data_IF_011772791151
#
_entry.id   IF_011772791151
#
_cell.length_a   1.000
_cell.length_b   1.000
_cell.length_c   1.000
_cell.angle_alpha   90.00
_cell.angle_beta   90.00
_cell.angle_gamma   90.00
#
_symmetry.space_group_name_H-M   'P 1'
#
loop_
_entity.id
_entity.type
_entity.pdbx_description
1 polymer ?
#
# COMPACT_ATOMS: atom_id res chain seq x y z
N UNK A 1 18.79 18.92 -13.82
CA UNK A 1 18.58 17.50 -14.12
C UNK A 1 16.86 17.85 -14.07
N UNK A 2 15.96 18.28 -15.40
CA UNK A 2 14.12 18.27 -15.00
C UNK A 2 13.95 16.95 -14.77
N UNK A 3 13.73 16.41 -13.49
CA UNK A 3 13.01 15.23 -13.78
C UNK A 3 11.72 15.20 -14.30
N UNK A 4 11.69 14.46 -15.64
CA UNK A 4 10.37 14.30 -16.22
C UNK A 4 9.28 14.19 -15.57
N UNK A 5 8.00 14.72 -14.98
CA UNK A 5 7.05 13.86 -14.25
C UNK A 5 6.24 13.25 -15.57
N UNK A 6 6.41 12.00 -14.56
CA UNK A 6 6.12 10.70 -15.66
C UNK A 6 4.51 10.78 -15.70
N UNK A 7 4.33 10.69 -17.50
CA UNK A 7 2.58 11.11 -17.60
C UNK A 7 2.12 10.07 -17.68
N UNK A 8 1.86 9.46 -16.69
CA UNK A 8 1.40 7.83 -16.17
C UNK A 8 -0.37 8.23 -16.11
N UNK A 9 -0.97 7.48 -16.30
CA UNK A 9 -2.74 7.53 -16.23
C UNK A 9 -2.84 7.42 -14.47
N UNK A 10 -3.15 8.32 -13.99
CA UNK A 10 -4.08 8.08 -12.36
C UNK A 10 -3.92 6.78 -11.70
N UNK A 11 -3.54 6.06 -10.79
CA UNK A 11 -3.59 4.65 -10.49
C UNK A 11 -5.76 4.89 -9.80
N UNK A 12 -6.27 5.38 -9.82
CA UNK A 12 -7.78 5.62 -9.63
C UNK A 12 -8.53 5.41 -10.87
N UNK A 13 -7.88 6.24 -11.97
CA UNK A 13 -8.67 5.72 -13.39
C UNK A 13 -7.83 4.47 -13.75
N UNK A 14 -6.99 4.34 -14.02
CA UNK A 14 -6.59 2.64 -14.23
C UNK A 14 -7.60 1.42 -13.25
N UNK A 15 -8.15 1.68 -12.17
CA UNK A 15 -8.56 0.79 -10.82
C UNK A 15 -10.00 0.92 -11.40
N UNK A 16 -9.95 2.49 -12.09
CA UNK A 16 -11.86 2.41 -12.42
C UNK A 16 -11.99 1.55 -13.76
N UNK A 17 -11.13 1.46 -14.57
CA UNK A 17 -11.38 0.71 -16.05
C UNK A 17 -10.72 -0.84 -15.95
N UNK A 18 -10.06 -1.15 -15.05
CA UNK A 18 -9.54 -2.69 -14.41
C UNK A 18 -11.04 -3.25 -13.90
N UNK A 19 -11.78 -1.80 -12.99
CA UNK A 19 -13.10 -2.59 -12.53
C UNK A 19 -14.30 -3.14 -14.03
N UNK A 20 -14.22 -2.36 -14.92
CA UNK A 20 -15.21 -2.50 -16.11
C UNK A 20 -14.47 -3.26 -16.94
N UNK A 21 -13.63 -4.57 -16.56
CA UNK A 21 -13.07 -5.43 -17.03
C UNK A 21 -12.17 -5.27 -18.46
N UNK A 22 -11.27 -3.93 -18.48
CA UNK A 22 -10.05 -3.68 -19.12
C UNK A 22 -8.99 -4.31 -18.42
N UNK A 23 -8.39 -5.02 -19.64
CA UNK A 23 -7.31 -6.05 -18.76
C UNK A 23 -5.84 -5.41 -19.00
N UNK A 24 -5.96 -4.45 -19.71
CA UNK A 24 -4.23 -3.07 -19.98
C UNK A 24 -4.52 -2.70 -18.95
N UNK A 25 -5.72 -1.53 -18.32
CA UNK A 25 -5.33 -1.16 -17.27
C UNK A 25 -5.15 -1.78 -16.12
N UNK A 26 -5.44 -2.85 -15.78
CA UNK A 26 -4.97 -3.82 -14.88
C UNK A 26 -3.21 -4.17 -14.89
N UNK A 27 -2.61 -4.30 -16.21
CA UNK A 27 -1.55 -4.71 -16.85
C UNK A 27 -0.75 -3.52 -16.42
N UNK A 28 -0.93 -2.21 -16.56
CA UNK A 28 -0.41 -1.21 -15.91
C UNK A 28 -0.25 -1.29 -14.56
N UNK A 29 -1.31 -1.28 -13.80
CA UNK A 29 -1.30 -1.69 -12.00
C UNK A 29 0.07 -2.32 -12.36
N UNK A 30 -0.09 -3.57 -12.47
CA UNK A 30 0.65 -4.61 -11.77
C UNK A 30 2.00 -4.15 -12.30
N UNK A 31 2.30 -3.97 -13.88
CA UNK A 31 4.26 -3.55 -13.88
C UNK A 31 4.39 -2.01 -12.41
N UNK A 32 3.31 -1.14 -12.49
CA UNK A 32 3.51 -0.68 -11.74
C UNK A 32 3.93 -1.05 -9.80
N UNK A 33 2.94 -1.88 -9.38
CA UNK A 33 3.04 -1.98 -8.01
C UNK A 33 4.03 -3.34 -8.24
N UNK A 34 4.16 -4.69 -9.23
CA UNK A 34 5.16 -5.50 -9.11
C UNK A 34 6.38 -5.49 -8.20
N UNK A 35 7.33 -4.60 -8.82
CA UNK A 35 8.44 -4.34 -7.50
C UNK A 35 8.02 -4.38 -6.30
N UNK A 36 6.97 -3.51 -5.50
CA UNK A 36 6.57 -3.07 -4.20
C UNK A 36 6.35 -4.93 -3.42
N UNK A 37 5.27 -5.26 -4.66
CA UNK A 37 4.71 -6.37 -3.88
C UNK A 37 5.77 -7.72 -4.14
N UNK A 38 6.85 -7.99 -4.91
CA UNK A 38 7.83 -8.89 -4.60
C UNK A 38 8.85 -8.56 -4.07
N UNK A 39 8.63 -6.96 -3.25
CA UNK A 39 9.98 -6.88 -1.93
C UNK A 39 9.22 -7.28 -0.79
N UNK A 40 7.92 -6.89 -1.05
CA UNK A 40 7.26 -7.30 0.40
C UNK A 40 6.94 -8.86 0.50
N UNK A 41 6.48 -9.31 -0.53
CA UNK A 41 6.24 -10.97 -0.37
C UNK A 41 8.01 -11.32 0.14
N UNK A 42 8.98 -11.40 -0.48
CA UNK A 42 10.64 -11.80 -0.20
C UNK A 42 10.83 -11.12 1.17
N UNK A 43 10.47 -10.03 1.95
CA UNK A 43 10.63 -10.01 3.18
C UNK A 43 10.01 -10.97 4.03
N UNK A 44 9.17 -11.78 3.68
CA UNK A 44 8.49 -12.43 4.47
C UNK A 44 8.83 -13.83 4.32
N UNK A 45 8.94 -13.98 3.31
CA UNK A 45 9.44 -15.69 2.95
C UNK A 45 10.62 -16.09 2.89
N UNK A 46 11.82 -14.34 2.38
CA UNK A 46 12.86 -15.21 1.98
C UNK A 46 13.64 -15.65 0.75
N UNK A 47 12.95 -16.55 0.22
CA UNK A 47 12.47 -17.10 -1.00
C UNK A 47 12.43 -16.16 -2.60
N UNK A 48 13.29 -15.83 -3.69
CA UNK A 48 12.98 -15.46 -4.39
C UNK A 48 12.07 -16.06 -5.27
N UNK A 49 12.23 -17.35 -5.17
CA UNK A 49 10.93 -18.62 -6.06
C UNK A 49 9.70 -17.91 -5.50
N UNK A 50 9.76 -17.88 -3.90
CA UNK A 50 8.13 -17.94 -3.35
C UNK A 50 7.92 -16.56 -3.42
N UNK A 51 8.83 -15.37 -3.66
CA UNK A 51 8.13 -13.96 -3.57
C UNK A 51 7.93 -14.25 -4.80
N UNK A 52 8.06 -14.38 -5.96
CA UNK A 52 7.56 -13.98 -7.40
C UNK A 52 5.89 -14.72 -7.14
N UNK A 53 5.84 -16.22 -6.62
CA UNK A 53 4.30 -16.82 -7.09
C UNK A 53 3.63 -15.70 -6.52
N UNK A 54 3.81 -15.86 -4.77
CA UNK A 54 2.70 -15.13 -3.64
C UNK A 54 2.60 -13.30 -4.34
N UNK A 55 3.26 -13.01 -5.38
CA UNK A 55 3.33 -11.96 -5.61
C UNK A 55 2.26 -11.83 -6.61
N UNK A 56 2.60 -12.97 -7.96
CA UNK A 56 1.95 -13.30 -9.01
C UNK A 56 0.46 -13.31 -8.30
N UNK A 57 0.04 -14.44 -7.02
CA UNK A 57 -0.75 -15.14 -7.28
C UNK A 57 -1.79 -13.78 -6.51
N UNK A 58 -1.21 -13.18 -5.77
CA UNK A 58 -2.16 -11.70 -4.85
C UNK A 58 -2.98 -10.92 -6.26
N UNK A 59 -1.90 -10.72 -7.45
CA UNK A 59 -2.37 -9.61 -8.53
C UNK A 59 -3.70 -10.58 -8.75
N UNK A 60 -3.51 -12.25 -9.48
CA UNK A 60 -4.50 -12.98 -9.55
C UNK A 60 -5.83 -12.34 -8.50
N UNK A 61 -5.74 -12.91 -7.37
CA UNK A 61 -6.88 -12.69 -6.81
C UNK A 61 -7.22 -10.95 -6.89
N UNK A 62 -6.44 -10.04 -6.76
CA UNK A 62 -6.95 -8.63 -6.99
C UNK A 62 -7.88 -8.75 -8.41
N UNK A 63 -7.66 -9.14 -9.22
CA UNK A 63 -8.04 -9.06 -10.55
C UNK A 63 -9.39 -9.97 -10.29
N UNK A 64 -9.55 -11.03 -9.66
CA UNK A 64 -11.08 -11.86 -9.68
C UNK A 64 -11.70 -11.09 -8.57
N UNK A 65 -10.91 -10.26 -7.78
CA UNK A 65 -11.80 -9.53 -6.30
C UNK A 65 -12.62 -8.33 -7.36
N UNK A 66 -11.69 -7.37 -8.26
CA UNK A 66 -11.85 -5.99 -8.59
C UNK A 66 -12.94 -5.82 -8.52
N UNK A 67 -13.95 -6.30 -8.97
CA UNK A 67 -15.66 -5.71 -8.78
C UNK A 67 -15.71 -5.28 -7.68
N UNK A 68 -15.89 -5.49 -6.23
CA UNK A 68 -15.91 -5.72 -4.82
C UNK A 68 -15.02 -4.61 -4.41
N UNK A 69 -13.88 -4.60 -4.75
CA UNK A 69 -12.96 -3.25 -4.46
C UNK A 69 -13.35 -2.05 -4.61
N UNK A 70 -13.69 -1.47 -3.33
CA UNK A 70 -14.24 -0.05 -3.50
C UNK A 70 -13.22 0.87 -3.34
N UNK A 71 -13.29 1.52 -4.91
CA UNK A 71 -11.45 2.51 -5.43
C UNK A 71 -11.30 3.95 -4.57
N UNK A 72 -12.67 4.13 -3.57
CA UNK A 72 -12.82 5.48 -3.25
C UNK A 72 -12.33 5.01 -1.46
N UNK A 73 -12.72 3.80 -0.84
CA UNK A 73 -12.01 3.49 0.21
C UNK A 73 -10.64 3.28 0.59
N UNK A 74 -10.08 3.62 1.58
CA UNK A 74 -8.57 4.19 1.41
C UNK A 74 -8.25 2.61 1.85
N UNK A 75 -7.05 2.02 1.20
CA UNK A 75 -6.48 0.90 1.59
C UNK A 75 -5.69 0.85 3.23
N UNK A 76 -6.16 -0.07 3.81
CA UNK A 76 -5.88 -0.18 5.29
C UNK A 76 -4.71 0.57 6.24
N UNK A 77 -3.45 0.32 5.64
CA UNK A 77 -2.05 1.49 5.22
C UNK A 77 -2.60 2.77 5.86
N UNK A 78 -3.44 3.24 4.49
CA UNK A 78 -3.10 4.42 4.35
C UNK A 78 -4.46 5.03 5.38
N UNK A 79 -5.90 4.45 5.83
CA UNK A 79 -6.23 4.23 6.95
C UNK A 79 -5.57 4.52 8.36
N UNK A 80 -4.54 3.65 8.65
CA UNK A 80 -4.13 3.47 9.82
C UNK A 80 -2.97 4.64 9.34
N UNK A 81 -2.37 5.01 8.89
CA UNK A 81 -1.16 6.65 8.16
C UNK A 81 -2.13 7.67 8.90
N UNK A 82 -3.60 7.82 8.22
CA UNK A 82 -4.14 8.74 8.62
C UNK A 82 -4.58 9.24 9.90
N UNK A 83 -5.07 7.78 11.01
CA UNK A 83 -5.49 7.48 12.39
C UNK A 83 -4.05 8.05 12.62
N UNK A 84 -3.06 7.87 12.88
CA UNK A 84 -1.58 7.67 13.79
C UNK A 84 -1.56 9.34 13.92
N UNK A 85 -1.21 10.16 12.43
CA UNK A 85 -1.12 10.89 11.62
C UNK A 85 -2.21 12.06 12.84
N UNK A 86 -3.42 12.15 12.87
CA UNK A 86 -4.48 12.39 13.67
C UNK A 86 -4.23 12.63 15.10
N UNK A 87 -3.56 10.95 15.82
CA UNK A 87 -3.64 10.66 17.37
C UNK A 87 -2.41 11.51 17.33
N UNK A 88 -1.41 11.99 16.70
CA UNK A 88 -0.07 12.44 16.84
C UNK A 88 -0.35 14.03 16.83
N UNK A 89 -1.46 14.73 15.90
CA UNK A 89 -1.95 16.22 16.20
C UNK A 89 -2.69 16.32 17.54
N UNK A 90 -3.60 15.15 17.73
CA UNK A 90 -3.82 15.28 19.32
C UNK A 90 -3.59 15.82 20.62
N UNK A 91 -2.13 14.80 20.55
CA UNK A 91 -1.06 14.90 21.32
C UNK A 91 -0.20 16.28 21.31
N UNK A 92 -0.68 17.39 20.30
CA UNK A 92 0.15 18.00 20.31
C UNK A 92 2.19 17.82 19.20
N UNK A 93 2.03 17.25 18.90
CA UNK A 93 3.08 16.34 17.59
C UNK A 93 2.93 17.31 16.36
N UNK A 94 3.68 17.33 15.38
CA UNK A 94 3.87 18.14 14.65
C UNK A 94 4.48 16.63 13.30
N UNK A 95 5.26 16.00 13.91
CA UNK A 95 5.44 14.17 13.00
C UNK A 95 5.71 13.33 14.01
N UNK A 96 5.32 12.48 13.08
CA UNK A 96 5.87 10.75 13.36
C UNK A 96 6.69 10.08 13.17
N UNK A 97 7.84 9.30 13.70
CA UNK A 97 8.97 8.79 13.40
C UNK A 97 8.79 7.80 13.65
N UNK A 98 10.13 7.06 13.57
CA UNK A 98 10.14 5.92 13.62
C UNK A 98 9.05 4.48 13.29
N UNK A 99 8.27 5.03 12.67
CA UNK A 99 7.09 4.62 11.70
C UNK A 99 7.07 3.05 11.62
N UNK A 100 6.75 2.42 12.10
CA UNK A 100 6.46 0.52 11.78
C UNK A 100 4.97 0.11 12.13
N UNK A 101 5.05 -0.29 10.41
CA UNK A 101 3.47 -1.58 10.49
C UNK A 101 3.83 -2.79 10.35
N UNK A 102 3.32 -3.55 11.36
CA UNK A 102 3.33 -5.00 11.67
C UNK A 102 1.94 -5.50 10.85
N UNK A 103 2.25 -6.71 10.36
CA UNK A 103 0.59 -7.58 10.07
C UNK A 103 0.48 -8.68 11.53
N UNK A 104 -0.58 -8.42 12.07
CA UNK A 104 -0.64 -9.64 12.76
C UNK A 104 -1.57 -11.07 12.53
N UNK A 105 -1.04 -12.19 12.34
CA UNK A 105 -2.45 -13.03 11.96
C UNK A 105 -2.95 -13.15 12.63
N UNK A 106 -4.36 -12.48 13.01
CA UNK A 106 -5.81 -13.60 13.97
C UNK A 106 -6.44 -14.50 13.06
N UNK A 107 -6.42 -15.56 13.94
CA UNK A 107 -6.45 -16.72 13.05
C UNK A 107 -7.96 -16.58 12.13
N UNK A 108 -7.55 -17.62 11.11
CA UNK A 108 -9.06 -17.63 9.99
C UNK A 108 -9.07 -16.97 8.89
N UNK A 109 -8.32 -16.14 8.51
CA UNK A 109 -7.94 -15.39 7.14
C UNK A 109 -7.89 -13.59 7.17
N UNK A 110 -8.13 -13.15 8.46
CA UNK A 110 -7.67 -12.00 8.81
C UNK A 110 -6.21 -11.49 8.81
N UNK A 111 -5.87 -10.70 8.47
CA UNK A 111 -4.82 -9.53 8.77
C UNK A 111 -5.00 -8.38 9.30
N UNK A 112 -3.77 -8.18 10.78
CA UNK A 112 -4.31 -7.12 11.39
C UNK A 112 -3.45 -6.05 11.00
N UNK A 113 -3.64 -4.96 10.55
CA UNK A 113 -2.14 -4.13 10.24
C UNK A 113 -2.34 -3.27 11.65
N UNK A 114 -0.95 -3.60 12.56
CA UNK A 114 -0.89 -2.63 13.17
C UNK A 114 0.09 -1.69 13.27
N UNK A 115 -0.41 -0.60 13.39
CA UNK A 115 0.59 0.71 13.11
C UNK A 115 1.04 1.38 14.31
N UNK A 116 2.35 1.81 14.25
CA UNK A 116 3.02 2.61 15.63
C UNK A 116 3.91 3.49 14.94
N UNK A 117 4.49 4.03 16.06
CA UNK A 117 5.23 5.44 15.83
C UNK A 117 5.65 6.31 16.93
N UNK A 118 6.61 7.12 16.97
CA UNK A 118 6.68 8.13 18.14
C UNK A 118 6.45 9.35 18.13
N UNK A 119 5.45 10.14 18.36
CA UNK A 119 5.21 11.33 17.90
C UNK A 119 5.91 12.36 18.94
N UNK A 120 6.31 13.54 17.60
CA UNK A 120 7.64 14.48 18.20
C UNK A 120 7.26 15.41 17.66
N UNK A 121 7.57 16.45 18.26
CA UNK A 121 7.91 18.39 17.15
C UNK A 121 9.04 18.44 17.18
N UNK A 122 9.20 18.34 16.06
CA UNK A 122 10.28 19.31 14.96
C UNK A 122 10.28 20.63 15.00
N UNK A 123 11.92 21.31 15.07
CA UNK A 123 11.77 22.47 15.39
C UNK A 123 12.66 22.75 13.93
N UNK A 124 12.12 23.80 12.97
CA UNK A 124 12.88 24.24 11.29
C UNK A 124 14.43 24.33 11.89
N UNK A 125 14.97 23.67 11.14
CA UNK A 125 16.73 24.03 11.04
C UNK A 125 16.31 25.39 10.63
N UNK A 126 17.13 26.28 11.77
CA UNK A 126 17.21 27.85 11.95
C UNK A 126 17.88 28.62 10.72
#
# INVERSE_FOLDING_TARGET
MITAVETGEADDVLVRRAQAGDPEAFGRLVERYMRRAYYSALSLVGSREDGLDISQEAFARAYRARRTIDPDRPAAREQAIDRMASQATARGANAVINVTFSTSYIMGSASEILAYGEAVTLEPDV
#
